data_IF_534144640311
#
_entry.id   IF_534144640311
#
_cell.length_a   1.000
_cell.length_b   1.000
_cell.length_c   1.000
_cell.angle_alpha   90.00
_cell.angle_beta   90.00
_cell.angle_gamma   90.00
#
_symmetry.space_group_name_H-M   'P 1'
#
loop_
_entity.id
_entity.type
_entity.pdbx_description
1 polymer ?
#
# COMPACT_ATOMS: atom_id res chain seq x y z
N UNK A 1 21.53 -1.11 36.10
CA UNK A 1 20.89 0.35 35.69
C UNK A 1 21.48 0.86 34.96
N UNK A 2 23.02 1.23 34.56
CA UNK A 2 23.39 1.97 33.43
C UNK A 2 23.19 1.49 32.25
N UNK A 3 22.85 0.14 31.83
CA UNK A 3 22.67 0.05 30.32
C UNK A 3 20.96 0.15 29.70
N UNK A 4 20.41 0.33 30.93
CA UNK A 4 18.95 -0.27 30.10
C UNK A 4 18.40 1.27 29.24
N UNK A 5 19.05 2.10 29.11
CA UNK A 5 18.95 3.71 28.55
C UNK A 5 19.19 3.29 26.96
N UNK A 6 21.15 2.72 26.99
CA UNK A 6 21.57 2.63 26.10
C UNK A 6 21.33 1.34 25.21
N UNK A 7 20.76 0.12 25.90
CA UNK A 7 19.93 -0.88 25.47
C UNK A 7 18.64 -0.57 24.68
N UNK A 8 17.82 0.21 25.69
CA UNK A 8 16.55 1.09 24.49
C UNK A 8 17.12 1.69 23.12
N UNK A 9 17.72 3.15 23.55
CA UNK A 9 18.31 3.38 22.10
C UNK A 9 19.00 2.92 21.09
N UNK A 10 19.20 1.59 21.33
CA UNK A 10 19.84 0.66 20.67
C UNK A 10 18.77 0.27 20.13
N UNK A 11 17.54 -0.29 20.65
CA UNK A 11 16.30 -1.24 20.07
C UNK A 11 15.47 -0.05 19.32
N UNK A 12 15.40 1.21 19.58
CA UNK A 12 14.41 2.56 19.00
C UNK A 12 15.32 2.76 18.00
N UNK A 13 16.73 3.06 17.84
CA UNK A 13 17.46 2.83 16.18
C UNK A 13 17.11 1.54 15.59
N UNK A 14 16.69 0.38 15.40
CA UNK A 14 16.72 -0.92 14.43
C UNK A 14 15.49 -0.46 14.27
N UNK A 15 14.50 -0.31 15.21
CA UNK A 15 12.88 -0.20 14.97
C UNK A 15 13.26 0.81 13.96
N UNK A 16 13.80 2.02 14.02
CA UNK A 16 13.29 3.33 13.07
C UNK A 16 14.18 2.93 11.60
N UNK A 17 15.36 1.94 11.46
CA UNK A 17 15.90 1.46 9.91
C UNK A 17 14.96 0.77 9.33
N UNK A 18 14.18 -0.46 10.54
CA UNK A 18 13.47 -1.70 9.44
C UNK A 18 12.33 -1.14 9.43
N UNK A 19 11.45 0.14 9.85
CA UNK A 19 10.54 1.03 9.58
C UNK A 19 10.96 2.28 8.35
N UNK A 20 11.69 2.46 8.30
CA UNK A 20 12.27 3.30 6.78
C UNK A 20 12.76 2.23 5.83
N UNK A 21 12.82 1.41 6.04
CA UNK A 21 12.99 0.31 4.97
C UNK A 21 11.74 -0.31 4.40
N UNK A 22 10.68 -0.67 5.35
CA UNK A 22 9.16 -1.20 5.24
C UNK A 22 8.64 -0.11 4.47
N UNK A 23 9.55 1.63 4.93
CA UNK A 23 8.39 2.46 3.76
C UNK A 23 8.86 2.37 2.19
N UNK A 24 10.35 2.60 1.88
CA UNK A 24 11.02 2.21 0.92
C UNK A 24 10.39 0.94 0.44
N UNK A 25 10.50 -0.17 0.49
CA UNK A 25 9.66 -1.31 0.05
C UNK A 25 8.09 -1.03 0.05
N UNK A 26 7.18 -0.20 0.45
CA UNK A 26 5.70 0.16 0.06
C UNK A 26 6.36 0.88 -1.10
N UNK A 27 6.61 2.18 -1.21
CA UNK A 27 6.99 3.04 -1.96
C UNK A 27 7.50 2.23 -3.37
N UNK A 28 8.18 1.53 -3.32
CA UNK A 28 8.92 1.19 -4.86
C UNK A 28 8.08 -0.01 -5.14
N UNK A 29 7.10 -0.82 -4.55
CA UNK A 29 6.06 -1.32 -4.65
C UNK A 29 5.17 -0.94 -5.54
N UNK A 30 4.52 0.45 -4.95
CA UNK A 30 3.26 1.59 -5.56
C UNK A 30 4.10 2.23 -6.68
N UNK A 31 5.31 2.33 -6.94
CA UNK A 31 5.47 2.72 -8.39
C UNK A 31 5.69 1.98 -9.29
N UNK A 32 6.51 0.46 -8.92
CA UNK A 32 6.00 -0.93 -9.89
C UNK A 32 4.61 -1.00 -10.64
N UNK A 33 3.78 -0.99 -9.51
CA UNK A 33 2.05 -0.82 -9.46
C UNK A 33 2.21 0.38 -10.52
N UNK A 34 2.04 1.97 -10.28
CA UNK A 34 2.09 2.47 -11.17
C UNK A 34 1.92 2.22 -12.61
N UNK A 35 3.90 1.79 -12.64
CA UNK A 35 4.80 1.74 -13.81
C UNK A 35 3.36 0.48 -15.00
N UNK A 36 3.16 -0.50 -14.08
CA UNK A 36 2.65 -1.38 -14.76
C UNK A 36 1.08 -0.66 -15.26
N UNK A 37 0.10 -0.01 -14.38
CA UNK A 37 -0.89 0.58 -14.79
C UNK A 37 -0.96 1.39 -16.22
N UNK A 38 0.12 2.24 -15.84
CA UNK A 38 0.67 3.27 -17.11
C UNK A 38 0.66 2.71 -18.56
N UNK A 39 1.29 1.07 -18.88
CA UNK A 39 1.34 0.65 -19.55
C UNK A 39 0.01 -0.72 -20.09
N UNK A 40 -1.20 -0.17 -19.07
CA UNK A 40 -2.18 -0.84 -19.61
C UNK A 40 -3.31 0.11 -20.50
N UNK A 41 -3.97 -0.46 -21.27
CA UNK A 41 -4.94 0.30 -21.90
C UNK A 41 -6.61 0.98 -20.72
N UNK A 42 -7.38 1.54 -20.89
CA UNK A 42 -8.00 2.11 -20.03
C UNK A 42 -9.14 1.04 -19.84
N UNK A 43 -9.57 0.24 -20.81
CA UNK A 43 -10.58 -0.92 -20.10
C UNK A 43 -9.86 -1.85 -19.58
N UNK A 44 -8.85 -2.33 -19.35
CA UNK A 44 -7.86 -3.29 -18.91
C UNK A 44 -7.59 -2.67 -17.91
N UNK A 45 -7.34 -0.96 -16.92
CA UNK A 45 -6.96 -0.77 -16.07
C UNK A 45 -8.61 -0.32 -15.26
N UNK A 46 -9.49 -0.57 -16.28
CA UNK A 46 -10.72 -0.28 -15.35
C UNK A 46 -11.19 -2.05 -14.83
N UNK A 47 -10.80 -2.99 -15.26
CA UNK A 47 -11.24 -3.97 -15.24
C UNK A 47 -10.72 -4.81 -14.07
N UNK A 48 -9.07 -4.49 -13.85
CA UNK A 48 -8.60 -4.47 -12.46
C UNK A 48 -8.65 -3.82 -11.63
N UNK A 49 -9.49 -2.58 -11.32
CA UNK A 49 -9.83 -1.91 -10.63
C UNK A 49 -10.88 -2.64 -10.05
N UNK A 50 -12.22 -2.91 -10.94
CA UNK A 50 -13.31 -3.44 -10.45
C UNK A 50 -13.22 -5.08 -9.98
N UNK A 51 -11.86 -6.03 -10.61
CA UNK A 51 -11.22 -7.07 -10.08
C UNK A 51 -11.21 -7.27 -8.71
N UNK A 52 -10.30 -6.09 -8.19
CA UNK A 52 -9.34 -6.00 -7.26
C UNK A 52 -10.49 -5.39 -6.04
N UNK A 53 -11.70 -4.05 -6.27
CA UNK A 53 -12.67 -4.11 -5.47
C UNK A 53 -13.50 -5.20 -5.29
N UNK A 54 -14.04 -5.78 -6.40
CA UNK A 54 -14.32 -7.01 -5.84
C UNK A 54 -13.85 -8.08 -5.06
N UNK A 55 -12.97 -8.20 -4.92
CA UNK A 55 -12.02 -9.40 -4.48
C UNK A 55 -11.82 -8.98 -3.31
N UNK A 56 -11.77 -7.61 -2.49
CA UNK A 56 -11.87 -7.33 -1.21
C UNK A 56 -13.26 -7.54 -1.11
N UNK A 57 -14.27 -6.77 -1.56
CA UNK A 57 -15.64 -6.58 -0.63
C UNK A 57 -16.18 -8.36 -0.63
N UNK A 58 -15.72 -9.23 -1.42
CA UNK A 58 -15.89 -11.11 -1.88
C UNK A 58 -15.12 -11.45 -0.35
N UNK A 59 -14.03 -11.08 -0.02
CA UNK A 59 -13.43 -11.68 1.30
C UNK A 59 -14.00 -11.45 2.56
N UNK A 60 -14.17 -10.24 2.41
CA UNK A 60 -14.76 -9.40 4.01
C UNK A 60 -16.20 -9.99 3.93
N UNK A 61 -16.54 -10.86 3.01
CA UNK A 61 -18.24 -11.19 2.96
C UNK A 61 -18.13 -12.66 3.90
N UNK A 62 -17.20 -13.56 3.38
CA UNK A 62 -16.63 -14.10 3.76
C UNK A 62 -16.44 -14.81 5.02
N UNK A 63 -15.42 -13.84 5.67
CA UNK A 63 -14.78 -13.77 6.61
C UNK A 63 -15.72 -13.08 8.19
N UNK A 64 -16.07 -13.64 9.00
CA UNK A 64 -16.90 -12.78 9.96
C UNK A 64 -15.65 -12.28 10.92
N UNK A 65 -14.58 -12.40 10.69
CA UNK A 65 -13.31 -11.79 11.47
C UNK A 65 -12.91 -10.43 10.59
N UNK A 66 -13.14 -10.03 9.72
CA UNK A 66 -13.05 -9.00 8.50
C UNK A 66 -14.17 -8.01 9.17
N UNK A 67 -13.59 -6.37 10.13
CA UNK A 67 -14.31 -5.30 10.46
C UNK A 67 -15.02 -4.79 9.15
N UNK A 68 -15.83 -4.08 9.09
CA UNK A 68 -16.44 -3.31 7.78
C UNK A 68 -15.55 -2.11 7.89
N UNK A 69 -14.80 -1.45 8.63
CA UNK A 69 -13.76 -0.30 8.99
C UNK A 69 -12.30 -0.82 8.49
N UNK A 70 -11.93 -1.98 8.39
CA UNK A 70 -10.87 -2.63 8.09
C UNK A 70 -10.86 -2.84 6.38
N UNK A 71 -11.80 -3.24 5.72
CA UNK A 71 -12.42 -3.16 4.45
C UNK A 71 -12.37 -1.65 3.56
N UNK A 72 -12.79 -0.31 4.24
CA UNK A 72 -13.41 0.70 3.98
C UNK A 72 -11.50 1.22 3.88
N UNK A 73 -11.03 0.96 5.05
CA UNK A 73 -9.17 1.48 5.07
C UNK A 73 -9.15 0.68 3.59
N UNK A 74 -9.06 -0.74 3.64
CA UNK A 74 -8.49 -1.43 2.53
C UNK A 74 -8.53 -0.34 1.39
N UNK A 75 -9.90 -0.52 1.02
CA UNK A 75 -10.43 0.27 -0.13
C UNK A 75 -9.92 1.64 -0.69
N UNK A 76 -9.80 2.57 0.54
CA UNK A 76 -9.71 3.89 0.80
C UNK A 76 -7.46 3.95 -0.20
N UNK A 77 -6.72 2.46 0.82
CA UNK A 77 -5.57 2.71 0.33
C UNK A 77 -5.40 1.98 -1.24
N UNK A 78 -6.16 1.37 -1.30
CA UNK A 78 -6.15 0.64 -3.21
C UNK A 78 -6.24 1.64 -4.00
N UNK A 79 -7.07 2.49 -3.68
CA UNK A 79 -7.89 3.50 -4.80
C UNK A 79 -6.89 4.62 -4.87
N UNK A 80 -6.11 5.22 -3.70
CA UNK A 80 -4.94 6.24 -3.63
C UNK A 80 -3.48 4.92 -4.44
N UNK A 81 -3.57 3.82 -4.59
CA UNK A 81 -2.25 3.32 -5.47
C UNK A 81 -2.64 3.42 -6.59
N UNK A 82 -4.19 2.80 -6.98
CA UNK A 82 -4.51 3.02 -8.31
C UNK A 82 -4.60 4.40 -8.89
N UNK A 83 -4.84 5.81 -8.25
CA UNK A 83 -4.85 6.95 -8.32
C UNK A 83 -3.62 7.53 -9.04
N UNK A 84 -2.49 6.56 -8.44
CA UNK A 84 -0.76 7.22 -8.93
C UNK A 84 -0.29 6.81 -9.83
N UNK A 85 -0.70 6.14 -10.68
CA UNK A 85 -0.57 6.40 -12.32
C UNK A 85 -0.77 8.28 -13.11
N UNK A 86 -1.74 8.84 -12.64
CA UNK A 86 -2.17 9.75 -13.10
C UNK A 86 -1.49 11.06 -12.43
N UNK A 87 -0.99 10.64 -11.58
CA UNK A 87 -0.10 11.67 -10.60
C UNK A 87 1.45 11.67 -11.67
N UNK A 88 1.69 10.37 -11.99
CA UNK A 88 3.12 10.17 -12.19
C UNK A 88 3.16 10.56 -13.98
N UNK A 89 1.97 10.40 -15.00
CA UNK A 89 2.01 11.24 -15.94
C UNK A 89 2.30 12.87 -16.09
N UNK A 90 1.78 13.50 -15.53
CA UNK A 90 1.68 14.94 -14.68
C UNK A 90 3.24 15.30 -14.91
N UNK A 91 4.20 14.32 -14.38
CA UNK A 91 5.46 14.39 -13.90
C UNK A 91 6.56 14.34 -15.00
N UNK A 92 6.13 14.10 -16.05
CA UNK A 92 7.00 13.04 -17.33
C UNK A 92 6.81 14.01 -18.08
N UNK A 93 6.26 15.18 -18.60
CA UNK A 93 6.40 16.09 -19.60
C UNK A 93 7.05 17.43 -19.04
#
# INVERSE_FOLDING_TARGET
MQNLVADVLIKMSKIEVEAKELTAQVEAQSLLLAAIILTLDKTLTENVTQTINQAIVTAAKESDEIMTSDVDLLLSHVGRLLALPEFVKVKSE
#
